data_IF_905412972495
#
_entry.id   IF_905412972495
#
_cell.length_a   1.000
_cell.length_b   1.000
_cell.length_c   1.000
_cell.angle_alpha   90.00
_cell.angle_beta   90.00
_cell.angle_gamma   90.00
#
_symmetry.space_group_name_H-M   'P 1'
#
loop_
_entity.id
_entity.type
_entity.pdbx_description
1 polymer ?
#
# COMPACT_ATOMS: atom_id res chain seq x y z
N UNK A 1 -26.23 -55.01 -10.78
CA UNK A 1 -25.29 -55.20 -10.04
C UNK A 1 -24.12 -54.63 -10.69
N UNK A 2 -23.18 -53.51 -10.43
CA UNK A 2 -23.18 -52.96 -9.39
C UNK A 2 -21.71 -53.41 -8.95
N UNK A 3 -20.84 -52.19 -8.95
CA UNK A 3 -19.23 -51.57 -8.12
C UNK A 3 -18.51 -52.63 -8.04
N UNK A 4 -16.98 -52.07 -8.67
CA UNK A 4 -16.14 -52.50 -8.01
C UNK A 4 -15.35 -51.03 -8.55
N UNK A 5 -14.87 -50.64 -7.17
CA UNK A 5 -14.53 -49.38 -6.53
C UNK A 5 -13.69 -48.52 -7.35
N UNK A 6 -13.94 -46.66 -7.36
CA UNK A 6 -13.20 -45.72 -7.29
C UNK A 6 -12.05 -45.54 -6.50
N UNK A 7 -10.27 -46.11 -6.72
CA UNK A 7 -9.34 -45.79 -6.26
C UNK A 7 -9.41 -44.62 -6.35
N UNK A 8 -9.31 -43.69 -5.36
CA UNK A 8 -8.95 -42.21 -4.91
C UNK A 8 -7.80 -41.96 -5.62
N UNK A 9 -7.16 -41.77 -6.73
CA UNK A 9 -5.83 -40.79 -6.64
C UNK A 9 -6.41 -39.54 -6.92
N UNK A 10 -6.19 -38.88 -5.44
CA UNK A 10 -6.49 -37.28 -5.22
C UNK A 10 -5.11 -36.78 -5.77
N UNK A 11 -5.14 -36.55 -7.20
CA UNK A 11 -4.05 -35.70 -7.37
C UNK A 11 -4.36 -34.34 -6.57
N UNK A 12 -3.53 -34.31 -5.47
CA UNK A 12 -3.35 -32.65 -4.96
C UNK A 12 -3.16 -31.68 -6.71
N UNK A 13 -3.48 -31.49 -6.96
CA UNK A 13 -3.73 -30.32 -8.65
C UNK A 13 -2.64 -29.24 -7.60
N UNK A 14 -1.42 -29.41 -8.04
CA UNK A 14 -0.09 -28.15 -7.60
C UNK A 14 -0.97 -27.18 -7.89
N UNK A 15 -1.26 -26.19 -6.54
CA UNK A 15 -1.98 -24.38 -6.63
C UNK A 15 -0.36 -24.26 -7.38
N UNK A 16 -0.45 -23.90 -8.84
CA UNK A 16 0.42 -22.81 -9.69
C UNK A 16 -0.21 -21.60 -9.20
N UNK A 17 0.89 -20.48 -8.17
CA UNK A 17 1.03 -19.25 -8.52
C UNK A 17 0.64 -18.74 -9.49
N UNK A 18 0.76 -17.52 -9.67
CA UNK A 18 0.13 -16.20 -10.50
C UNK A 18 1.93 -16.32 -11.38
N UNK A 19 1.91 -16.76 -12.39
CA UNK A 19 3.42 -16.90 -13.19
C UNK A 19 3.73 -15.69 -13.77
N UNK A 20 3.08 -14.53 -14.11
CA UNK A 20 3.04 -12.72 -14.41
C UNK A 20 2.99 -11.69 -13.68
N UNK A 21 3.66 -11.33 -12.97
CA UNK A 21 3.21 -10.34 -11.90
C UNK A 21 2.13 -8.75 -12.79
N UNK A 22 1.36 -8.18 -11.66
CA UNK A 22 -0.10 -7.75 -11.82
C UNK A 22 0.73 -5.95 -12.58
N UNK A 23 0.64 -5.34 -13.15
CA UNK A 23 0.85 -3.80 -12.91
C UNK A 23 0.69 -2.95 -11.42
N UNK A 24 1.70 -2.61 -11.34
CA UNK A 24 1.55 -1.74 -9.87
C UNK A 24 1.03 -2.34 -8.99
N UNK A 25 0.93 -3.66 -9.40
CA UNK A 25 0.86 -4.75 -8.41
C UNK A 25 1.62 -5.48 -7.15
N UNK A 26 2.70 -4.75 -6.24
CA UNK A 26 3.62 -6.04 -5.52
C UNK A 26 2.43 -6.40 -4.29
N UNK A 27 2.91 -8.51 -4.42
CA UNK A 27 2.39 -9.58 -3.61
C UNK A 27 3.86 -10.33 -3.36
N UNK A 28 3.61 -10.91 -2.08
CA UNK A 28 4.16 -12.14 -1.54
C UNK A 28 4.28 -13.54 -2.76
N UNK A 29 5.51 -13.80 -2.64
CA UNK A 29 5.79 -15.05 -3.35
C UNK A 29 5.47 -16.65 -2.42
N UNK A 30 5.30 -17.39 -3.31
CA UNK A 30 5.18 -18.81 -2.91
C UNK A 30 5.99 -19.18 -1.59
N UNK A 31 6.89 -18.72 -2.02
CA UNK A 31 8.13 -18.85 -0.42
C UNK A 31 7.61 -17.58 0.64
N UNK A 32 6.56 -17.14 0.47
CA UNK A 32 6.37 -16.05 1.69
C UNK A 32 7.40 -15.11 1.51
N UNK A 33 7.98 -14.45 0.20
CA UNK A 33 8.80 -13.32 0.57
C UNK A 33 8.41 -12.76 -0.05
N UNK A 34 8.49 -11.17 -0.06
CA UNK A 34 8.12 -9.97 -0.86
C UNK A 34 9.63 -9.87 -1.93
N UNK A 35 10.73 -9.80 -0.98
CA UNK A 35 11.81 -9.30 -2.20
C UNK A 35 13.38 -9.76 -1.94
N UNK A 36 13.48 -11.42 -1.71
CA UNK A 36 14.08 -11.95 -1.85
C UNK A 36 14.57 -12.29 -2.92
N UNK A 37 15.91 -12.65 -2.91
CA UNK A 37 17.06 -13.26 -3.97
C UNK A 37 16.47 -12.59 -5.60
N UNK A 38 16.22 -11.43 -5.10
CA UNK A 38 16.38 -10.31 -6.48
C UNK A 38 14.69 -10.47 -7.34
N UNK A 39 14.13 -10.89 -6.80
CA UNK A 39 12.59 -11.47 -7.39
C UNK A 39 11.78 -10.13 -7.11
N UNK A 40 12.15 -8.80 -6.57
CA UNK A 40 11.13 -7.80 -6.88
C UNK A 40 11.69 -6.94 -7.59
N UNK A 41 12.71 -7.11 -8.91
CA UNK A 41 13.16 -6.36 -9.31
C UNK A 41 12.30 -6.07 -10.50
N UNK A 42 11.04 -6.70 -10.98
CA UNK A 42 9.95 -6.44 -11.41
C UNK A 42 9.46 -4.93 -11.62
N UNK A 43 9.38 -4.43 -9.96
CA UNK A 43 9.21 -3.42 -9.72
C UNK A 43 9.58 -2.15 -10.34
N UNK A 44 11.29 -2.30 -10.80
CA UNK A 44 11.73 -1.34 -12.09
C UNK A 44 11.74 -1.43 -13.18
N UNK A 45 10.83 -2.41 -13.77
CA UNK A 45 10.75 -2.42 -15.18
C UNK A 45 9.98 -1.16 -15.54
N UNK A 46 10.10 -0.65 -17.05
CA UNK A 46 9.69 0.45 -17.67
C UNK A 46 7.80 0.17 -17.75
N UNK A 47 7.88 -1.17 -17.57
CA UNK A 47 5.92 -1.09 -18.05
C UNK A 47 5.14 -1.83 -17.26
N UNK A 48 6.18 -1.58 -15.99
CA UNK A 48 5.59 -2.00 -14.34
C UNK A 48 4.45 -1.07 -13.97
N UNK A 49 4.90 0.56 -14.17
CA UNK A 49 4.16 1.67 -13.92
C UNK A 49 4.25 2.80 -14.65
N UNK A 50 3.38 3.63 -14.71
CA UNK A 50 3.67 4.83 -15.75
C UNK A 50 4.13 6.02 -14.73
N UNK A 51 4.95 6.53 -14.41
CA UNK A 51 6.05 7.40 -14.58
C UNK A 51 5.98 7.26 -12.45
N UNK A 52 6.59 6.08 -11.93
CA UNK A 52 6.07 5.65 -10.44
C UNK A 52 6.60 6.72 -9.48
N UNK A 53 8.37 7.85 -9.92
CA UNK A 53 8.85 8.38 -9.32
C UNK A 53 8.64 9.52 -9.03
N UNK A 54 6.81 9.85 -9.71
CA UNK A 54 6.31 10.65 -9.65
C UNK A 54 5.79 10.77 -8.21
N UNK A 55 4.64 9.65 -8.16
CA UNK A 55 3.99 9.28 -6.77
C UNK A 55 4.84 9.27 -5.58
N UNK A 56 6.37 8.77 -5.69
CA UNK A 56 6.78 8.58 -4.63
C UNK A 56 7.78 9.92 -4.17
N UNK A 57 8.13 10.61 -5.27
CA UNK A 57 8.04 12.35 -4.79
C UNK A 57 7.28 12.89 -3.78
N UNK A 58 5.68 12.72 -4.54
CA UNK A 58 4.93 13.52 -3.51
C UNK A 58 4.80 13.52 -1.90
N UNK A 59 4.90 11.82 -2.30
CA UNK A 59 4.90 11.34 -0.59
C UNK A 59 5.95 11.46 0.18
N UNK A 60 6.90 11.64 -0.73
CA UNK A 60 8.24 12.08 0.55
C UNK A 60 8.45 13.29 0.63
N UNK A 61 7.76 13.99 -0.25
CA UNK A 61 6.92 15.49 0.26
C UNK A 61 6.40 15.58 1.62
N UNK A 62 5.46 15.01 1.36
CA UNK A 62 4.09 14.50 2.55
C UNK A 62 4.98 14.20 3.74
N UNK A 63 5.90 13.52 3.85
CA UNK A 63 6.47 12.09 4.97
C UNK A 63 7.21 13.49 5.85
N UNK A 64 8.35 14.59 4.69
CA UNK A 64 8.79 15.73 5.41
C UNK A 64 8.43 17.04 5.79
N UNK A 65 7.15 16.96 5.60
CA UNK A 65 6.05 17.90 5.67
C UNK A 65 5.58 17.45 7.15
N UNK A 66 5.58 15.80 7.43
CA UNK A 66 4.75 15.21 8.81
C UNK A 66 5.68 15.36 9.97
N UNK A 67 7.08 15.34 9.55
CA UNK A 67 8.25 15.17 10.03
C UNK A 67 8.49 16.82 10.96
N UNK A 68 8.25 17.62 9.98
CA UNK A 68 7.92 19.24 10.38
C UNK A 68 6.99 19.56 11.28
N UNK A 69 5.58 18.71 11.24
CA UNK A 69 4.90 19.01 12.16
C UNK A 69 5.09 18.18 13.26
N UNK A 70 5.71 17.49 13.90
CA UNK A 70 6.49 16.78 14.98
C UNK A 70 7.17 17.85 15.37
N UNK A 71 8.17 18.23 15.37
CA UNK A 71 8.60 19.37 15.35
C UNK A 71 7.53 20.31 16.58
N UNK A 72 6.31 20.41 16.41
CA UNK A 72 5.45 21.29 17.29
C UNK A 72 4.09 20.07 17.70
N UNK A 73 4.00 18.82 17.70
CA UNK A 73 2.91 18.17 17.90
C UNK A 73 3.48 16.63 18.06
N UNK A 74 3.91 16.07 19.25
CA UNK A 74 4.60 15.05 19.73
C UNK A 74 3.80 13.90 19.10
N UNK A 75 4.01 12.77 18.56
CA UNK A 75 3.45 11.55 18.13
C UNK A 75 3.07 11.06 19.45
N UNK A 76 2.07 11.22 20.10
CA UNK A 76 1.72 10.45 20.84
C UNK A 76 -0.14 10.22 20.89
N UNK A 77 -0.97 9.23 21.96
CA UNK A 77 -2.39 9.52 21.67
C UNK A 77 -3.19 10.67 22.17
N UNK A 78 -2.36 11.73 23.45
CA UNK A 78 -2.61 12.79 24.08
C UNK A 78 -2.79 13.84 22.60
N UNK A 79 -2.60 13.49 21.69
CA UNK A 79 -2.93 14.92 20.43
C UNK A 79 -3.55 14.14 19.22
N UNK A 80 -4.05 12.76 19.49
CA UNK A 80 -4.93 12.81 18.00
C UNK A 80 -6.14 13.41 18.21
N UNK A 81 -6.74 14.54 19.14
CA UNK A 81 -7.84 15.25 18.35
C UNK A 81 -7.31 16.71 18.44
N UNK A 82 -5.70 17.00 18.40
CA UNK A 82 -5.36 18.34 17.68
C UNK A 82 -5.44 18.09 16.00
N UNK A 83 -6.26 19.64 15.82
CA UNK A 83 -6.79 20.61 14.77
C UNK A 83 -6.25 21.43 14.88
N UNK A 84 -5.41 21.65 13.46
CA UNK A 84 -5.06 22.95 12.68
C UNK A 84 -5.06 23.11 11.16
N UNK A 85 -4.90 24.35 11.15
CA UNK A 85 -4.74 24.30 9.13
C UNK A 85 -3.85 23.97 8.34
N UNK A 86 -2.67 23.56 9.36
CA UNK A 86 -1.29 22.61 8.44
C UNK A 86 -2.04 21.34 8.93
N UNK A 87 -2.60 20.60 9.73
CA UNK A 87 -2.99 19.49 9.71
C UNK A 87 -4.28 19.30 8.57
N UNK A 88 -4.68 19.97 8.63
CA UNK A 88 -6.35 20.14 7.28
C UNK A 88 -5.08 20.23 5.91
N UNK A 89 -4.02 21.37 5.78
CA UNK A 89 -4.09 21.48 4.62
C UNK A 89 -2.85 20.14 4.00
N UNK A 90 -2.15 19.49 4.99
CA UNK A 90 -1.38 18.05 4.79
C UNK A 90 -2.32 16.73 4.20
N UNK A 91 -3.68 16.99 5.53
CA UNK A 91 -4.22 15.61 5.55
C UNK A 91 -4.81 15.81 3.69
N UNK A 92 -5.57 17.27 3.52
CA UNK A 92 -6.13 17.32 1.99
C UNK A 92 -4.78 16.60 1.05
N UNK A 93 -4.11 17.35 0.84
CA UNK A 93 -2.94 16.95 0.13
C UNK A 93 -2.31 15.31 -0.23
N UNK A 94 -3.05 14.48 1.00
CA UNK A 94 -2.42 13.50 1.29
C UNK A 94 -3.54 12.77 0.60
N UNK A 95 -4.89 12.90 0.62
CA UNK A 95 -6.12 12.34 0.52
C UNK A 95 -5.72 12.45 -1.49
N UNK A 96 -5.73 13.25 -1.82
CA UNK A 96 -5.31 13.88 -3.08
C UNK A 96 -4.45 12.81 -3.51
N UNK A 97 -3.36 12.50 -3.10
CA UNK A 97 -2.58 11.59 -3.58
C UNK A 97 -2.44 10.00 -3.54
N UNK A 98 -3.59 9.57 -2.52
CA UNK A 98 -3.85 8.50 -1.99
C UNK A 98 -5.13 8.33 -3.55
N UNK A 99 -5.92 9.06 -3.76
CA UNK A 99 -6.73 9.14 -5.18
C UNK A 99 -5.93 9.48 -6.51
N UNK A 100 -4.87 10.04 -7.00
CA UNK A 100 -3.88 9.75 -7.50
C UNK A 100 -3.49 8.10 -8.00
N UNK A 101 -2.64 7.93 -6.90
CA UNK A 101 -2.77 6.47 -6.66
C UNK A 101 -3.12 5.38 -7.11
N UNK A 102 -4.38 5.51 -6.07
CA UNK A 102 -5.85 4.51 -6.38
C UNK A 102 -6.37 5.20 -8.21
N UNK A 103 -6.50 5.79 -8.92
CA UNK A 103 -6.61 6.07 -9.81
C UNK A 103 -5.48 5.32 -11.14
N UNK A 104 -4.22 5.57 -10.90
CA UNK A 104 -3.24 5.11 -11.55
C UNK A 104 -3.49 3.45 -11.74
N UNK A 105 -3.57 2.95 -10.41
CA UNK A 105 -3.78 1.31 -10.45
C UNK A 105 -4.55 1.11 -11.10
N UNK A 106 -5.94 2.01 -11.05
CA UNK A 106 -7.43 0.98 -12.06
C UNK A 106 -7.34 1.34 -12.98
N UNK A 107 -6.19 2.51 -13.70
CA UNK A 107 -6.45 3.02 -15.32
C UNK A 107 -5.32 2.10 -16.29
N UNK A 108 -4.29 2.19 -15.26
CA UNK A 108 -3.25 0.52 -15.82
C UNK A 108 -3.52 -0.86 -15.85
N UNK A 109 -4.62 -1.04 -14.99
CA UNK A 109 -5.08 -2.22 -15.07
C UNK A 109 -6.26 -2.21 -15.56
N UNK A 110 -6.49 -1.08 -16.90
CA UNK A 110 -8.00 -1.21 -17.83
C UNK A 110 -9.11 -1.48 -17.20
N UNK A 111 -9.18 -0.63 -15.94
CA UNK A 111 -11.01 -0.22 -15.25
C UNK A 111 -11.24 1.10 -15.86
N UNK A 112 -12.60 0.98 -16.24
CA UNK A 112 -12.89 2.00 -16.80
C UNK A 112 -14.45 2.51 -15.99
N UNK A 113 -14.53 3.68 -15.83
CA UNK A 113 -15.90 3.88 -15.13
C UNK A 113 -16.22 4.94 -15.70
N UNK A 114 -17.90 5.17 -16.28
CA UNK A 114 -18.63 6.49 -16.49
C UNK A 114 -18.29 7.67 -15.40
N UNK A 115 -17.94 8.42 -15.71
CA UNK A 115 -18.54 9.99 -14.48
C UNK A 115 -17.10 9.49 -13.44
N UNK A 116 -16.38 10.39 -12.67
CA UNK A 116 -15.54 10.51 -11.48
C UNK A 116 -15.66 9.60 -10.38
N UNK A 117 -14.41 9.14 -10.41
CA UNK A 117 -14.13 8.12 -9.37
C UNK A 117 -14.28 8.37 -8.09
N UNK A 118 -14.74 7.67 -7.41
CA UNK A 118 -15.35 7.80 -6.20
C UNK A 118 -14.17 6.56 -5.46
N UNK A 119 -14.15 6.84 -3.72
CA UNK A 119 -13.98 5.78 -3.15
C UNK A 119 -14.85 4.12 -2.97
N UNK A 120 -15.69 4.30 -3.55
CA UNK A 120 -16.62 2.60 -4.27
C UNK A 120 -15.56 1.83 -5.02
N UNK A 121 -14.62 2.82 -6.14
CA UNK A 121 -14.00 2.00 -7.08
C UNK A 121 -12.64 1.87 -6.41
N UNK A 122 -12.19 2.73 -5.81
CA UNK A 122 -10.64 2.90 -5.08
C UNK A 122 -10.57 1.73 -4.47
N UNK A 123 -11.62 1.08 -3.58
CA UNK A 123 -12.24 -0.17 -2.67
C UNK A 123 -11.75 -1.32 -3.54
N UNK A 124 -12.30 -1.84 -4.75
CA UNK A 124 -11.38 -2.36 -5.48
C UNK A 124 -9.85 -3.18 -5.64
N UNK A 125 -9.17 -2.02 -5.25
CA UNK A 125 -7.88 -2.57 -4.98
C UNK A 125 -7.42 -3.36 -3.95
N UNK A 126 -8.49 -3.78 -3.01
CA UNK A 126 -8.47 -4.65 -2.20
C UNK A 126 -8.34 -5.97 -2.43
N UNK A 127 -8.91 -6.20 -4.06
CA UNK A 127 -9.01 -7.62 -4.11
C UNK A 127 -7.95 -8.09 -4.75
N UNK A 128 -6.79 -6.81 -4.87
CA UNK A 128 -5.33 -7.07 -5.94
C UNK A 128 -4.38 -7.08 -4.61
N UNK A 129 -4.53 -5.99 -3.65
CA UNK A 129 -3.19 -5.07 -3.10
C UNK A 129 -3.64 -5.84 -1.68
N UNK A 130 -4.74 -6.21 -1.13
CA UNK A 130 -4.56 -6.47 0.31
C UNK A 130 -4.12 -5.61 1.43
N UNK A 131 -4.74 -4.62 0.77
CA UNK A 131 -4.21 -3.10 1.84
C UNK A 131 -5.08 -3.73 3.12
N UNK A 132 -6.08 -4.17 3.34
CA UNK A 132 -6.33 -3.94 4.54
C UNK A 132 -5.78 -5.35 5.21
N UNK A 133 -4.60 -5.57 5.37
CA UNK A 133 -3.74 -6.39 6.10
C UNK A 133 -2.65 -6.06 6.47
N UNK A 134 -2.47 -4.31 6.10
CA UNK A 134 -1.02 -3.43 6.17
C UNK A 134 -1.22 -3.08 8.02
N UNK A 135 -0.01 -3.22 8.13
CA UNK A 135 0.09 -2.23 9.51
C UNK A 135 0.90 -1.45 9.16
N UNK A 136 1.07 -0.10 9.57
CA UNK A 136 1.94 0.61 9.77
C UNK A 136 2.31 1.50 10.88
N UNK A 137 3.64 1.56 11.13
CA UNK A 137 4.27 1.88 12.75
C UNK A 137 4.76 3.27 12.27
N UNK A 138 4.45 4.12 13.51
CA UNK A 138 4.84 5.26 13.44
C UNK A 138 6.14 5.27 14.27
N UNK A 139 7.11 5.63 14.20
CA UNK A 139 8.46 5.15 15.07
C UNK A 139 8.17 6.47 16.38
N UNK A 140 8.88 6.03 17.48
CA UNK A 140 8.99 6.65 18.26
C UNK A 140 6.88 7.50 19.29
N UNK A 141 6.24 6.75 18.59
CA UNK A 141 4.94 7.10 19.21
C UNK A 141 4.97 7.07 20.55
N UNK A 142 4.49 7.60 21.72
CA UNK A 142 3.89 7.89 23.10
C UNK A 142 2.55 7.33 23.25
N UNK A 143 2.24 5.99 23.87
CA UNK A 143 1.40 5.39 23.56
C UNK A 143 0.77 4.38 23.33
N UNK A 144 -0.21 4.00 22.83
CA UNK A 144 -0.76 2.47 21.89
C UNK A 144 -1.21 3.01 21.02
N UNK A 145 -1.53 3.93 20.40
CA UNK A 145 -1.70 4.20 19.23
C UNK A 145 -1.02 4.58 17.92
N UNK A 146 0.15 4.31 17.92
CA UNK A 146 1.18 4.15 17.09
C UNK A 146 1.62 3.48 15.79
N UNK A 147 0.73 2.31 16.04
CA UNK A 147 0.35 1.27 14.86
C UNK A 147 -0.86 1.74 14.56
N UNK A 148 -0.92 1.77 12.98
CA UNK A 148 -2.11 2.57 12.04
C UNK A 148 -2.34 0.85 11.14
N UNK A 149 -4.18 0.78 11.05
CA UNK A 149 -4.68 -0.01 9.64
C UNK A 149 -5.44 0.60 8.95
N UNK A 150 -4.72 1.38 8.31
CA UNK A 150 -5.27 2.41 7.42
C UNK A 150 -6.41 2.15 6.76
N UNK A 151 -6.60 0.75 6.00
CA UNK A 151 -7.54 0.55 4.96
C UNK A 151 -8.08 -1.04 5.82
N UNK A 152 -8.21 -1.32 7.26
CA UNK A 152 -8.80 -2.30 7.40
C UNK A 152 -9.89 -2.57 7.46
N UNK A 153 -10.79 -1.09 7.35
CA UNK A 153 -12.44 -1.35 7.11
C UNK A 153 -12.70 -1.55 5.76
N UNK A 154 -11.79 -1.82 4.33
CA UNK A 154 -12.15 -2.40 3.62
C UNK A 154 -12.29 -4.01 3.14
N UNK A 155 -12.29 -4.56 4.52
CA UNK A 155 -12.13 -5.97 4.51
C UNK A 155 -13.53 -6.23 4.37
N UNK A 156 -14.20 -5.62 5.58
CA UNK A 156 -15.56 -5.96 6.08
C UNK A 156 -16.38 -4.87 4.62
N UNK A 157 -15.91 -4.47 4.12
CA UNK A 157 -16.81 -3.75 2.77
C UNK A 157 -16.92 -2.24 3.26
N UNK A 158 -16.23 -1.71 4.40
CA UNK A 158 -16.73 -0.54 5.32
C UNK A 158 -15.94 1.06 4.33
N UNK A 159 -16.18 2.07 4.84
CA UNK A 159 -15.55 3.51 4.45
C UNK A 159 -14.50 3.66 5.12
N UNK A 160 -13.51 4.53 5.09
CA UNK A 160 -12.41 4.76 5.89
C UNK A 160 -12.36 6.26 6.44
N UNK A 161 -12.85 6.10 7.79
CA UNK A 161 -12.58 6.95 8.84
C UNK A 161 -12.44 8.39 8.18
N UNK A 162 -10.89 8.49 7.88
CA UNK A 162 -9.87 9.82 7.69
C UNK A 162 -10.32 10.09 6.45
N UNK A 163 -10.43 9.42 5.43
CA UNK A 163 -11.50 9.44 3.95
C UNK A 163 -12.16 10.49 3.97
N UNK A 164 -13.33 9.97 5.28
CA UNK A 164 -14.52 10.63 5.59
C UNK A 164 -14.60 11.90 5.92
N UNK A 165 -13.58 12.00 6.78
CA UNK A 165 -12.96 13.17 7.49
C UNK A 165 -12.93 14.60 6.57
N UNK A 166 -11.47 13.82 5.96
CA UNK A 166 -11.24 14.87 4.45
C UNK A 166 -12.43 15.15 3.31
N UNK A 167 -13.49 14.48 2.85
CA UNK A 167 -14.47 14.50 2.22
C UNK A 167 -15.29 16.00 3.06
N UNK A 168 -15.47 15.82 4.47
CA UNK A 168 -16.57 16.79 5.11
C UNK A 168 -15.50 17.74 5.50
N UNK A 169 -14.32 18.29 5.59
CA UNK A 169 -13.88 19.20 5.80
C UNK A 169 -13.31 20.00 4.36
N UNK A 170 -13.29 19.29 3.14
CA UNK A 170 -13.16 19.79 1.64
C UNK A 170 -14.78 20.32 1.57
N UNK A 171 -15.89 20.02 1.89
CA UNK A 171 -16.90 20.44 1.35
C UNK A 171 -17.90 21.30 2.77
N UNK A 172 -17.49 21.32 3.72
CA UNK A 172 -18.01 21.97 4.61
C UNK A 172 -16.94 22.30 5.92
N UNK A 173 -15.92 22.79 5.83
CA UNK A 173 -14.86 23.11 6.72
C UNK A 173 -15.87 23.89 7.95
N UNK A 174 -16.01 24.83 7.84
CA UNK A 174 -16.52 25.54 9.00
C UNK A 174 -17.40 24.96 10.25
N UNK A 175 -18.11 23.54 9.67
CA UNK A 175 -18.46 22.69 10.46
C UNK A 175 -17.66 21.25 11.16
N UNK A 176 -16.98 21.06 10.18
CA UNK A 176 -15.93 20.01 10.44
C UNK A 176 -14.81 19.95 10.27
N UNK A 177 -14.17 20.77 10.61
CA UNK A 177 -12.76 21.57 10.58
C UNK A 177 -11.78 20.88 11.48
N UNK A 178 -12.52 20.44 12.73
CA UNK A 178 -12.04 19.48 14.00
C UNK A 178 -12.36 18.43 13.28
N UNK A 179 -12.50 17.56 12.52
CA UNK A 179 -12.09 16.35 11.49
C UNK A 179 -10.27 16.41 10.97
N UNK A 180 -10.36 17.47 10.93
CA UNK A 180 -9.08 17.42 10.04
C UNK A 180 -7.94 17.59 11.47
N UNK A 181 -7.74 16.61 12.00
CA UNK A 181 -7.20 16.14 13.47
C UNK A 181 -5.88 15.21 13.13
N UNK A 182 -5.05 15.30 14.12
CA UNK A 182 -4.03 14.37 14.27
C UNK A 182 -3.96 13.05 13.80
N UNK A 183 -5.09 12.63 14.24
CA UNK A 183 -5.70 11.00 13.98
C UNK A 183 -5.56 10.66 12.65
N UNK A 184 -6.77 11.38 12.09
CA UNK A 184 -6.70 11.71 10.29
C UNK A 184 -6.09 11.43 9.47
N UNK A 185 -4.84 12.70 9.94
CA UNK A 185 -3.82 13.17 9.36
C UNK A 185 -2.79 11.86 9.28
N UNK A 186 -2.61 11.12 10.44
CA UNK A 186 -2.18 10.54 10.26
C UNK A 186 -2.23 9.00 10.02
N UNK A 187 -3.49 7.95 10.22
CA UNK A 187 -4.11 7.50 8.95
C UNK A 187 -3.95 7.72 7.50
N UNK A 188 -4.13 9.24 7.22
CA UNK A 188 -3.74 9.17 5.73
C UNK A 188 -2.79 8.86 5.28
N UNK A 189 -1.70 9.36 5.78
CA UNK A 189 -0.15 9.42 5.74
C UNK A 189 0.15 7.37 5.63
N UNK A 190 0.08 7.29 6.85
CA UNK A 190 0.18 5.53 7.03
C UNK A 190 -0.58 5.13 5.77
N UNK A 191 -2.09 5.64 5.32
CA UNK A 191 -2.56 5.23 4.24
C UNK A 191 -1.70 4.99 3.00
N UNK A 192 -1.53 6.70 2.59
CA UNK A 192 -0.46 6.55 1.99
C UNK A 192 0.85 5.58 1.53
N UNK A 193 1.38 5.76 2.54
CA UNK A 193 2.82 4.86 2.68
C UNK A 193 2.35 3.14 2.54
N UNK A 194 1.19 3.01 2.83
CA UNK A 194 0.81 0.77 2.41
C UNK A 194 0.34 1.27 0.93
N UNK A 195 -0.07 2.01 0.87
CA UNK A 195 -0.29 1.93 -0.98
C UNK A 195 0.65 2.51 -1.71
N UNK A 196 2.04 2.98 -1.70
CA UNK A 196 2.69 2.99 -2.18
C UNK A 196 3.49 1.70 -1.99
N UNK A 197 3.65 1.14 -0.59
CA UNK A 197 4.48 -0.45 -0.61
C UNK A 197 3.54 -1.55 -1.50
N UNK A 198 2.57 -1.35 -1.36
CA UNK A 198 1.65 -2.29 -2.49
C UNK A 198 2.13 -2.15 -3.73
N UNK A 199 2.39 -0.72 -4.10
CA UNK A 199 2.73 -1.15 -5.75
C UNK A 199 3.98 -1.33 -6.08
N UNK A 200 5.43 -0.81 -4.77
CA UNK A 200 6.42 -0.21 -4.65
C UNK A 200 7.56 -1.03 -3.94
N UNK A 201 7.17 -1.82 -2.96
CA UNK A 201 7.52 -2.30 -1.54
C UNK A 201 8.36 -0.93 -1.57
N UNK A 202 9.50 -1.37 -1.11
CA UNK A 202 10.43 0.17 -0.11
C UNK A 202 11.37 0.84 -1.08
N UNK A 203 10.60 0.45 -2.38
CA UNK A 203 12.01 1.23 -3.40
C UNK A 203 11.06 2.63 -4.05
N UNK A 204 12.26 3.55 -3.57
CA UNK A 204 12.66 5.04 -3.81
C UNK A 204 12.52 5.39 -5.00
N UNK A 205 12.92 4.90 -5.74
CA UNK A 205 13.58 5.51 -7.64
C UNK A 205 14.56 6.38 -7.75
N UNK A 206 15.33 6.53 -6.18
CA UNK A 206 16.33 7.11 -6.70
C UNK A 206 17.60 7.20 -7.30
N UNK A 207 17.75 8.25 -8.10
CA UNK A 207 18.76 8.71 -9.31
C UNK A 207 20.16 7.80 -9.29
N UNK A 208 20.23 7.85 -8.08
CA UNK A 208 21.66 7.65 -7.55
C UNK A 208 21.98 5.94 -7.31
N UNK A 209 21.09 5.18 -7.71
CA UNK A 209 21.00 3.74 -7.92
C UNK A 209 20.74 2.67 -7.05
N UNK A 210 20.66 1.23 -6.54
CA UNK A 210 21.02 0.92 -5.42
C UNK A 210 22.33 0.96 -4.69
N UNK A 211 22.55 1.66 -3.40
CA UNK A 211 23.47 1.42 -3.34
C UNK A 211 23.62 0.48 -2.29
N UNK A 212 24.95 -0.31 -1.77
CA UNK A 212 25.08 -1.68 -0.72
C UNK A 212 25.34 -0.79 0.63
N UNK A 213 23.92 -0.77 1.02
CA UNK A 213 23.88 -0.50 2.68
C UNK A 213 23.98 -1.88 3.49
N UNK A 214 25.15 -1.38 4.64
CA UNK A 214 24.54 -2.36 5.64
C UNK A 214 24.09 -2.06 6.74
N UNK A 215 22.86 -2.14 6.73
CA UNK A 215 21.58 -1.98 7.40
C UNK A 215 21.21 -3.05 8.75
N UNK A 216 21.94 -2.77 10.32
CA UNK A 216 22.37 -3.82 10.77
C UNK A 216 20.77 -4.69 11.26
N UNK A 217 19.68 -3.96 10.53
CA UNK A 217 18.11 -4.51 10.66
C UNK A 217 17.62 -3.32 11.34
N UNK A 218 16.34 -2.87 11.46
CA UNK A 218 15.49 -2.07 12.00
C UNK A 218 15.39 -3.37 13.57
N UNK A 219 14.55 -2.60 14.66
CA UNK A 219 14.42 -3.25 15.69
C UNK A 219 13.51 -4.46 15.29
N UNK A 220 13.84 -5.74 15.74
CA UNK A 220 13.13 -6.70 16.15
C UNK A 220 12.10 -6.69 16.03
N UNK A 221 10.55 -5.90 15.54
CA UNK A 221 9.75 -5.63 15.95
C UNK A 221 8.71 -6.53 14.98
N UNK A 222 8.88 -7.27 13.84
CA UNK A 222 8.28 -7.67 12.68
C UNK A 222 7.43 -6.54 11.67
N UNK A 223 8.33 -5.54 12.10
CA UNK A 223 8.14 -4.17 11.01
C UNK A 223 9.24 -3.86 9.95
N UNK A 224 8.94 -4.16 8.67
CA UNK A 224 10.10 -3.86 7.60
C UNK A 224 10.00 -1.56 7.37
N UNK A 225 11.54 -0.89 6.94
CA UNK A 225 11.32 0.16 6.94
C UNK A 225 10.51 0.19 5.28
N UNK A 226 9.72 1.17 5.44
CA UNK A 226 8.86 1.79 4.31
C UNK A 226 9.57 2.40 3.26
N UNK A 227 9.32 2.73 2.58
CA UNK A 227 10.00 4.46 1.46
C UNK A 227 9.94 6.01 2.39
N UNK A 228 11.32 6.26 2.41
CA UNK A 228 11.06 7.36 2.77
C UNK A 228 11.82 6.98 4.25
N UNK A 229 12.04 6.11 4.47
CA UNK A 229 12.88 5.32 5.49
C UNK A 229 12.41 5.80 7.51
N UNK A 230 10.92 6.67 7.56
CA UNK A 230 10.43 7.34 8.50
C UNK A 230 9.60 5.96 8.76
N UNK A 231 8.52 5.77 7.83
CA UNK A 231 7.31 4.65 8.31
C UNK A 231 8.04 3.16 8.31
N UNK A 232 7.40 1.99 9.44
CA UNK A 232 7.95 0.76 8.91
C UNK A 232 6.64 0.17 8.77
N UNK A 233 6.42 -0.56 8.32
CA UNK A 233 4.92 -2.05 7.60
C UNK A 233 5.49 -3.25 8.14
N UNK A 234 4.10 -4.13 8.12
CA UNK A 234 3.92 -5.73 7.51
C UNK A 234 3.50 -5.86 6.78
N UNK A 235 3.85 -6.47 5.73
CA UNK A 235 3.05 -6.29 4.57
C UNK A 235 1.93 -7.73 5.37
N UNK A 236 1.14 -7.84 3.85
CA UNK A 236 -0.60 -8.83 3.93
C UNK A 236 0.95 -10.52 3.95
N UNK A 237 0.33 -11.61 4.93
CA UNK A 237 0.96 -12.28 4.84
C UNK A 237 -0.18 -13.84 4.53
N UNK A 238 -1.45 -13.39 4.89
CA UNK A 238 -2.53 -14.58 4.13
C UNK A 238 -3.29 -13.51 2.72
N UNK A 239 -2.12 -14.01 2.15
CA UNK A 239 -2.50 -14.38 0.68
C UNK A 239 -2.85 -15.68 -0.16
N UNK A 240 -4.33 -16.17 -0.59
CA UNK A 240 -4.11 -17.54 -1.28
C UNK A 240 -2.68 -18.02 -1.80
N UNK A 241 -2.46 -19.16 -1.87
CA UNK A 241 -1.57 -19.25 -2.66
C UNK A 241 -1.71 -19.70 -4.17
N UNK A 242 -2.79 -19.77 -4.89
CA UNK A 242 -3.08 -19.29 -5.65
C UNK A 242 -3.14 -17.95 -6.48
N UNK A 243 -3.13 -16.93 -5.36
CA UNK A 243 -2.75 -15.45 -5.84
C UNK A 243 -1.17 -15.30 -5.53
N UNK A 244 0.01 -15.85 -5.06
CA UNK A 244 0.66 -15.39 -5.00
C UNK A 244 1.79 -15.83 -6.36
N UNK A 245 3.19 -14.73 -6.22
CA UNK A 245 3.77 -14.94 -7.52
C UNK A 245 4.78 -16.32 -7.29
N UNK A 246 4.42 -16.58 -8.42
CA UNK A 246 5.55 -17.74 -8.72
C UNK A 246 6.29 -17.80 -9.41
N UNK A 247 6.88 -16.73 -10.17
CA UNK A 247 8.31 -16.30 -11.12
C UNK A 247 9.06 -16.25 -10.47
N UNK A 248 10.46 -16.47 -10.80
CA UNK A 248 11.68 -16.14 -10.37
C UNK A 248 12.05 -14.75 -10.98
N UNK A 249 13.53 -14.53 -10.78
CA UNK A 249 14.59 -13.34 -11.10
C UNK A 249 14.71 -13.69 -12.39
N UNK A 250 14.95 -15.11 -12.58
CA UNK A 250 15.40 -15.77 -13.98
C UNK A 250 14.41 -15.09 -15.21
N UNK A 251 12.97 -14.57 -14.76
CA UNK A 251 11.89 -14.95 -15.72
C UNK A 251 11.88 -13.13 -15.97
N UNK A 252 12.36 -12.61 -15.29
CA UNK A 252 12.07 -11.20 -15.37
C UNK A 252 13.24 -10.67 -16.71
N UNK A 253 12.27 -9.85 -18.00
CA UNK A 253 13.07 -9.60 -19.26
C UNK A 253 12.88 -8.15 -19.17
N UNK A 254 13.54 -7.74 -19.13
CA UNK A 254 13.86 -5.94 -19.10
C UNK A 254 13.15 -5.09 -20.40
N UNK A 255 13.30 -6.21 -21.54
CA UNK A 255 12.94 -5.75 -22.66
C UNK A 255 11.55 -6.11 -23.57
N UNK A 256 11.07 -6.98 -22.72
CA UNK A 256 9.56 -7.30 -23.02
C UNK A 256 8.67 -7.18 -22.04
N UNK A 257 7.26 -7.00 -22.33
CA UNK A 257 6.27 -6.75 -21.74
C UNK A 257 6.15 -7.66 -20.77
N UNK A 258 6.53 -8.44 -19.76
CA UNK A 258 6.02 -9.46 -18.76
C UNK A 258 4.70 -9.18 -17.75
N UNK A 259 4.17 -7.79 -17.81
CA UNK A 259 3.03 -7.62 -16.92
C UNK A 259 1.63 -8.30 -17.47
N UNK A 260 0.77 -8.63 -16.45
CA UNK A 260 -0.76 -8.44 -16.98
C UNK A 260 -1.68 -7.60 -16.20
N UNK A 261 -2.79 -7.53 -16.69
CA UNK A 261 -3.83 -6.46 -15.79
C UNK A 261 -4.67 -7.56 -15.05
N UNK A 262 -4.66 -6.93 -13.75
CA UNK A 262 -5.63 -7.24 -13.17
C UNK A 262 -7.12 -6.73 -13.30
N UNK A 263 -7.88 -8.00 -13.32
CA UNK A 263 -9.24 -7.49 -13.83
C UNK A 263 -10.34 -7.12 -12.63
N UNK A 264 -10.52 -5.95 -12.47
CA UNK A 264 -11.17 -5.47 -10.92
C UNK A 264 -12.83 -5.46 -11.19
N UNK A 265 -13.50 -6.39 -10.64
CA UNK A 265 -14.86 -6.08 -10.64
C UNK A 265 -15.34 -4.97 -9.61
#
# INVERSE_FOLDING_TARGET
MQKLDNNLLCIKGEIVGVTAPYRRTARIFTDNTYSDSGKWMYVLHGNYADSPENFVRAFLLIQKDVLELFDYIEPSDANLATHSHRIHELLLRTCVEVEANCTAILRENGYTRSGDWNMGDYKKIEQSHYLSQYEVKVPNWLGSAGVRNPFSSWASSGSLGWYTAYNHTKHDRHLNFNQANFENLIDAVAGLSALLASQFLDNDFSPAGMGLSVNPGGPNDGFEPSIGGFFRLKYPTNVPDSEKYDFGHSDIDFNNDIFQSFNYT
#
